data_IF_468289784262
#
_entry.id   IF_468289784262
#
_cell.length_a   1.000
_cell.length_b   1.000
_cell.length_c   1.000
_cell.angle_alpha   90.00
_cell.angle_beta   90.00
_cell.angle_gamma   90.00
#
_symmetry.space_group_name_H-M   'P 1'
#
loop_
_entity.id
_entity.type
_entity.pdbx_description
1 polymer ?
#
# COMPACT_ATOMS: atom_id res chain seq x y z
N UNK A 1 -4.30 13.42 10.88
CA UNK A 1 -3.73 13.23 9.72
C UNK A 1 -3.71 14.29 8.46
N UNK A 2 -2.92 14.67 7.55
CA UNK A 2 -2.74 15.47 6.93
C UNK A 2 -3.32 14.87 5.65
N UNK A 3 -4.36 15.24 4.85
CA UNK A 3 -4.62 14.45 3.92
C UNK A 3 -4.06 14.73 2.61
N UNK A 4 -3.42 15.68 2.56
CA UNK A 4 -2.55 15.57 1.23
C UNK A 4 -1.01 14.88 1.88
N UNK A 5 -0.60 15.01 2.84
CA UNK A 5 0.56 14.16 3.46
C UNK A 5 0.40 12.25 3.16
N UNK A 6 -0.53 12.09 3.36
CA UNK A 6 -1.17 10.74 3.35
C UNK A 6 -1.05 10.49 2.16
N UNK A 7 -1.88 11.68 1.12
CA UNK A 7 -2.51 10.99 -0.16
C UNK A 7 -0.82 10.77 -1.15
N UNK A 8 0.34 12.10 -0.46
CA UNK A 8 1.48 11.54 -1.18
C UNK A 8 2.46 10.67 -0.93
N UNK A 9 2.40 10.21 0.25
CA UNK A 9 2.95 8.98 0.51
C UNK A 9 2.55 7.55 0.64
N UNK A 10 0.87 7.85 -0.09
CA UNK A 10 0.52 6.60 -0.44
C UNK A 10 0.80 6.76 -1.79
N UNK A 11 0.82 7.54 -2.31
CA UNK A 11 1.51 7.26 -4.04
C UNK A 11 2.80 7.15 -3.82
N UNK A 12 3.72 7.49 -2.96
CA UNK A 12 5.30 6.70 -3.02
C UNK A 12 5.53 5.83 -2.84
N UNK A 13 4.25 5.09 -1.59
CA UNK A 13 4.76 3.56 -1.78
C UNK A 13 4.21 2.82 -2.77
N UNK A 14 3.01 3.24 -3.92
CA UNK A 14 2.55 3.00 -4.86
C UNK A 14 3.90 2.65 -5.57
N UNK A 15 4.40 3.90 -5.91
CA UNK A 15 5.95 4.10 -6.82
C UNK A 15 6.71 2.88 -6.12
N UNK A 16 7.19 2.74 -5.00
CA UNK A 16 8.01 1.79 -4.51
C UNK A 16 7.53 0.31 -4.60
N UNK A 17 6.44 0.28 -4.94
CA UNK A 17 5.95 -1.09 -5.30
C UNK A 17 6.18 -1.55 -6.71
N UNK A 18 6.58 -0.65 -7.34
CA UNK A 18 6.53 -0.34 -8.88
C UNK A 18 8.29 -0.40 -8.89
N UNK A 19 9.11 0.38 -8.48
CA UNK A 19 10.20 -0.08 -8.43
C UNK A 19 11.28 -1.38 -7.98
N UNK A 20 10.04 -1.81 -7.49
CA UNK A 20 10.25 -3.49 -6.58
C UNK A 20 11.50 -2.51 -4.82
N UNK A 21 11.44 -2.13 -4.68
CA UNK A 21 11.99 -1.07 -3.36
C UNK A 21 11.14 -1.82 -2.18
N UNK A 22 11.49 -3.11 -1.76
CA UNK A 22 10.57 -3.73 -0.77
C UNK A 22 11.25 -3.29 0.26
N UNK A 23 11.87 -2.68 0.78
CA UNK A 23 12.45 -1.73 2.12
C UNK A 23 11.62 -0.68 2.46
N UNK A 24 11.61 0.07 1.25
CA UNK A 24 10.15 0.70 1.80
C UNK A 24 8.83 0.27 1.85
N UNK A 25 8.52 -0.54 0.94
CA UNK A 25 7.57 -1.04 1.05
C UNK A 25 6.56 -1.80 2.44
N UNK A 26 8.22 -2.05 2.94
CA UNK A 26 8.03 -2.96 4.18
C UNK A 26 8.00 -2.09 4.93
N UNK A 27 8.31 -0.65 5.33
CA UNK A 27 8.53 0.44 6.33
C UNK A 27 7.21 0.54 6.38
N UNK A 28 6.75 0.82 5.28
CA UNK A 28 5.06 1.22 5.19
C UNK A 28 4.39 0.36 6.21
N UNK A 29 4.58 -0.90 6.49
CA UNK A 29 3.83 -1.51 7.24
C UNK A 29 3.62 -1.33 8.55
N UNK A 30 2.64 -1.41 9.42
CA UNK A 30 2.55 -1.35 10.42
C UNK A 30 3.72 -2.60 11.36
N UNK A 31 4.39 -2.54 12.39
CA UNK A 31 4.53 -3.41 13.41
C UNK A 31 4.10 -4.93 13.56
N UNK A 32 2.77 -4.98 13.37
CA UNK A 32 1.76 -6.06 13.45
C UNK A 32 2.25 -6.70 12.09
N UNK A 33 2.39 -6.16 10.84
CA UNK A 33 1.88 -6.70 9.27
C UNK A 33 3.78 -6.55 9.11
N UNK A 34 4.74 -6.39 9.56
CA UNK A 34 5.91 -6.74 8.91
C UNK A 34 6.01 -7.82 8.90
N UNK A 35 5.88 -8.80 9.61
CA UNK A 35 5.89 -10.17 9.80
C UNK A 35 5.44 -11.16 8.49
N UNK A 36 4.26 -10.16 8.46
CA UNK A 36 3.40 -11.07 6.83
C UNK A 36 3.77 -10.27 6.07
N UNK A 37 4.99 -10.26 5.70
CA UNK A 37 5.34 -9.41 4.39
C UNK A 37 5.66 -10.16 3.58
N UNK A 38 6.27 -11.46 3.56
CA UNK A 38 6.30 -12.22 2.81
C UNK A 38 5.06 -12.59 1.54
N UNK A 39 3.84 -12.91 2.76
CA UNK A 39 2.34 -13.59 1.93
C UNK A 39 2.05 -12.30 1.27
N UNK A 40 1.81 -11.64 1.87
CA UNK A 40 1.50 -9.87 1.35
C UNK A 40 1.84 -9.98 -0.30
N UNK A 41 3.27 -10.00 -0.28
CA UNK A 41 4.14 -9.87 -1.55
C UNK A 41 3.73 -11.09 -2.45
N UNK A 42 3.94 -11.85 -2.09
CA UNK A 42 3.28 -12.86 -2.79
C UNK A 42 1.63 -13.23 -3.75
N UNK A 43 0.92 -12.39 -2.55
CA UNK A 43 -0.42 -11.48 -3.52
C UNK A 43 -0.11 -10.86 -4.85
N UNK A 44 0.80 -10.55 -4.49
CA UNK A 44 1.12 -9.15 -5.59
C UNK A 44 1.59 -10.25 -7.69
N UNK A 45 0.97 -9.52 -8.37
CA UNK A 45 1.56 -10.20 -9.72
C UNK A 45 2.45 -9.46 -9.80
N UNK A 46 3.95 -9.57 -9.53
CA UNK A 46 5.31 -9.69 -9.69
C UNK A 46 6.40 -10.29 -11.15
N UNK A 47 7.24 -9.40 -11.21
CA UNK A 47 7.49 -8.20 -11.27
C UNK A 47 5.80 -7.04 -11.45
N UNK A 48 5.90 -5.98 -10.61
CA UNK A 48 4.99 -4.94 -10.41
C UNK A 48 5.45 -4.07 -11.86
N UNK A 49 4.70 -3.79 -12.95
CA UNK A 49 5.13 -2.61 -14.10
C UNK A 49 4.06 -1.66 -13.57
N UNK A 50 3.15 -1.49 -13.13
CA UNK A 50 2.13 -0.41 -12.97
C UNK A 50 1.28 -0.34 -11.30
N UNK A 51 0.94 0.67 -10.82
CA UNK A 51 0.18 1.16 -10.12
C UNK A 51 -0.74 2.16 -10.04
N UNK A 52 -1.50 1.76 -9.98
CA UNK A 52 -2.68 2.90 -10.20
C UNK A 52 -3.64 3.02 -8.65
N UNK A 53 -3.58 4.30 -8.27
CA UNK A 53 -4.61 4.49 -6.95
C UNK A 53 -6.05 5.07 -7.18
N UNK A 54 -6.95 4.18 -7.39
CA UNK A 54 -8.47 3.76 -8.06
C UNK A 54 -9.61 4.93 -7.01
N UNK A 55 -9.04 4.91 -5.59
CA UNK A 55 -9.89 5.32 -4.54
C UNK A 55 -8.95 5.70 -3.40
N UNK A 56 -9.27 6.84 -2.95
CA UNK A 56 -8.69 7.22 -1.85
C UNK A 56 -10.12 7.84 -0.67
N UNK A 57 -10.23 7.26 0.96
CA UNK A 57 -11.54 7.66 1.70
C UNK A 57 -10.32 8.28 2.71
N UNK A 58 -10.91 9.28 3.34
CA UNK A 58 -10.05 10.01 4.26
C UNK A 58 -10.95 9.85 5.75
N UNK A 59 -11.11 8.89 6.52
CA UNK A 59 -11.52 9.38 7.85
C UNK A 59 -10.83 10.30 8.91
N UNK A 60 -11.40 10.08 9.99
CA UNK A 60 -10.58 10.85 11.41
C UNK A 60 -9.42 10.59 11.55
N UNK A 61 -9.34 9.58 11.82
CA UNK A 61 -7.96 8.43 12.29
C UNK A 61 -7.81 7.50 11.25
N UNK A 62 -7.87 7.37 9.90
CA UNK A 62 -7.66 6.75 9.00
C UNK A 62 -8.02 7.06 7.76
N UNK A 63 -7.50 6.05 6.82
CA UNK A 63 -7.31 6.05 5.43
C UNK A 63 -7.22 5.15 4.72
N UNK A 64 -8.70 5.25 3.58
CA UNK A 64 -8.58 3.72 2.97
C UNK A 64 -8.19 3.93 1.82
N UNK A 65 -7.15 3.28 1.06
CA UNK A 65 -6.71 3.17 -0.38
C UNK A 65 -7.51 1.92 -0.84
N UNK A 66 -7.74 2.41 -2.44
CA UNK A 66 -7.48 0.90 -3.17
C UNK A 66 -6.72 1.10 -4.34
N UNK A 67 -5.82 0.25 -4.66
CA UNK A 67 -4.56 0.54 -5.81
C UNK A 67 -4.48 -0.71 -6.29
N UNK A 68 -4.88 -0.61 -7.84
CA UNK A 68 -4.67 -1.57 -8.82
C UNK A 68 -2.89 -1.80 -8.80
N UNK A 69 -2.60 -3.07 -9.32
CA UNK A 69 -0.98 -3.06 -9.45
C UNK A 69 -1.08 -4.17 -10.51
N UNK A 70 -0.72 -3.91 -11.51
CA UNK A 70 -0.54 -4.77 -12.61
C UNK A 70 1.16 -4.88 -12.88
N UNK A 71 0.97 -6.70 -13.42
CA UNK A 71 2.50 -6.84 -13.69
C UNK A 71 2.25 -7.98 -15.09
N UNK A 72 3.44 -8.61 -15.20
CA UNK A 72 3.42 -9.59 -16.09
C UNK A 72 2.15 -10.91 -15.89
N UNK A 73 1.97 -11.55 -14.97
CA UNK A 73 0.64 -12.39 -14.79
C UNK A 73 -0.07 -11.70 -14.62
N UNK A 74 -0.97 -10.45 -14.97
CA UNK A 74 -1.94 -10.15 -14.76
C UNK A 74 -2.32 -8.41 -13.92
N UNK A 75 -3.54 -8.83 -13.29
CA UNK A 75 -3.38 -7.62 -12.07
C UNK A 75 -4.27 -8.14 -10.88
N UNK A 76 -4.03 -6.84 -9.85
CA UNK A 76 -5.24 -7.45 -8.45
C UNK A 76 -4.72 -5.47 -7.93
N UNK A 77 -6.43 -5.51 -7.21
CA UNK A 77 -6.60 -4.76 -6.15
C UNK A 77 -6.22 -5.00 -4.96
N UNK A 78 -5.70 -4.15 -4.29
CA UNK A 78 -6.05 -4.43 -2.74
C UNK A 78 -6.55 -3.42 -2.21
N UNK A 79 -7.50 -3.64 -0.90
CA UNK A 79 -7.53 -2.12 -0.18
C UNK A 79 -6.65 -2.54 1.07
N UNK A 80 -6.13 -1.25 1.15
CA UNK A 80 -5.09 -1.03 2.33
C UNK A 80 -5.81 -0.27 3.63
N UNK A 81 -5.80 -0.11 4.51
CA UNK A 81 -6.19 0.59 5.20
C UNK A 81 -4.61 1.42 6.33
N UNK A 82 -5.00 2.75 6.21
CA UNK A 82 -3.25 3.66 6.88
C UNK A 82 -4.07 4.31 7.86
N UNK A 83 -2.92 4.51 8.82
CA UNK A 83 -3.27 5.19 10.18
C UNK A 83 -1.75 5.68 10.34
N UNK A 84 -1.96 7.18 11.04
CA UNK A 84 -0.81 7.55 11.27
C UNK A 84 0.39 6.77 12.56
N UNK A 85 1.47 6.69 12.09
CA UNK A 85 2.46 5.72 12.54
C UNK A 85 3.28 7.47 13.26
N UNK A 86 4.60 6.75 14.10
CA UNK A 86 5.21 7.82 14.64
C UNK A 86 5.93 8.72 13.53
N UNK A 87 6.68 8.11 12.86
CA UNK A 87 7.39 9.37 11.29
C UNK A 87 6.64 9.41 10.09
N UNK A 88 5.52 8.60 9.64
CA UNK A 88 4.73 8.75 8.65
C UNK A 88 3.81 7.67 8.85
N UNK A 89 2.62 8.02 7.67
CA UNK A 89 1.46 6.66 7.87
C UNK A 89 1.80 5.45 7.11
N UNK A 90 1.35 5.02 7.91
CA UNK A 90 1.45 3.23 8.49
C UNK A 90 0.19 2.09 7.70
N UNK A 91 0.23 1.40 7.03
CA UNK A 91 -0.57 0.23 6.71
C UNK A 91 -0.84 -1.04 8.21
N UNK A 92 -2.26 -0.74 8.48
CA UNK A 92 -2.96 -1.89 9.81
C UNK A 92 -3.31 -2.84 8.94
N UNK A 93 -3.74 -2.85 7.52
CA UNK A 93 -4.68 -3.69 7.22
C UNK A 93 -4.61 -3.86 5.33
N UNK A 94 -4.55 -4.88 5.01
CA UNK A 94 -4.36 -5.12 3.70
C UNK A 94 -5.69 -5.96 2.89
N UNK A 95 -6.35 -5.85 1.93
CA UNK A 95 -6.83 -6.89 1.42
C UNK A 95 -7.41 -6.87 0.46
N UNK A 96 -7.55 -7.90 -0.76
CA UNK A 96 -7.89 -8.11 -1.77
C UNK A 96 -9.36 -7.74 -2.16
N UNK A 97 -9.55 -6.80 -3.19
CA UNK A 97 -10.97 -6.33 -3.62
C UNK A 97 -11.23 -7.29 -5.06
N UNK A 98 -12.22 -8.30 -4.52
CA UNK A 98 -12.64 -8.93 -5.85
C UNK A 98 -13.61 -9.25 -6.19
#
# INVERSE_FOLDING_TARGET
MDEQTTKDHIQAHADAVVRGDMDTVIADLSAELQPQAPQLAAGLPMPVTEAEVLSLDFAEDESVAQIRYTGDSGAVTLRSRWQDGDEHPVIVHVEPVG
#
